data_IF_610840614646
#
_entry.id   IF_610840614646
#
_cell.length_a   1.000
_cell.length_b   1.000
_cell.length_c   1.000
_cell.angle_alpha   90.00
_cell.angle_beta   90.00
_cell.angle_gamma   90.00
#
_symmetry.space_group_name_H-M   'P 1'
#
loop_
_entity.id
_entity.type
_entity.pdbx_description
1 polymer ?
#
# COMPACT_ATOMS: atom_id res chain seq x y z
N UNK A 1 8.60 -13.60 -2.01
CA UNK A 1 7.77 -12.82 -3.24
C UNK A 1 7.13 -11.99 -3.17
N UNK A 2 7.73 -10.57 -4.07
CA UNK A 2 7.44 -8.94 -3.53
C UNK A 2 6.68 -8.45 -4.69
N UNK A 3 6.13 -7.59 -4.58
CA UNK A 3 5.37 -6.13 -5.14
C UNK A 3 6.53 -5.42 -5.50
N UNK A 4 6.27 -4.87 -6.86
CA UNK A 4 7.36 -4.05 -7.74
C UNK A 4 7.30 -2.67 -7.85
N UNK A 5 6.98 -1.62 -7.10
CA UNK A 5 6.72 -0.56 -7.22
C UNK A 5 7.90 0.67 -6.65
N UNK A 6 7.99 2.07 -7.09
CA UNK A 6 9.23 2.85 -6.87
C UNK A 6 8.84 3.49 -6.22
N UNK A 7 7.94 4.23 -4.98
CA UNK A 7 7.79 4.84 -3.61
C UNK A 7 5.89 4.76 -3.23
N UNK A 8 6.04 5.01 -2.16
CA UNK A 8 4.66 4.97 -1.66
C UNK A 8 4.93 7.04 -1.39
N UNK A 9 3.48 7.74 -1.58
CA UNK A 9 3.69 9.12 -1.10
C UNK A 9 3.09 9.22 0.41
N UNK A 10 3.63 9.74 1.40
CA UNK A 10 3.67 9.31 2.88
C UNK A 10 2.78 10.79 3.35
N UNK A 11 1.60 10.55 4.54
CA UNK A 11 1.19 12.21 4.40
C UNK A 11 1.63 12.24 5.50
N UNK A 12 2.61 13.47 5.39
CA UNK A 12 3.81 13.87 6.16
C UNK A 12 3.10 13.97 7.91
N UNK A 13 1.70 14.27 7.73
CA UNK A 13 1.22 14.50 9.45
C UNK A 13 0.64 13.54 10.21
N UNK A 14 0.61 12.11 9.44
CA UNK A 14 0.38 10.85 10.04
C UNK A 14 1.29 10.31 10.69
N UNK A 15 2.67 10.54 10.73
CA UNK A 15 3.56 10.66 11.46
C UNK A 15 3.76 10.65 12.64
N UNK A 16 2.94 11.86 12.94
CA UNK A 16 2.99 12.66 14.40
C UNK A 16 3.52 14.02 14.58
N UNK A 17 3.78 14.13 15.37
CA UNK A 17 4.48 15.47 15.81
C UNK A 17 5.90 15.30 15.55
N UNK A 18 6.70 16.22 14.86
CA UNK A 18 7.95 16.15 14.59
C UNK A 18 8.97 17.59 15.01
N UNK A 19 9.71 17.06 15.33
CA UNK A 19 10.95 18.38 15.91
C UNK A 19 12.25 17.87 16.14
N UNK A 20 13.26 18.90 15.43
CA UNK A 20 14.66 18.50 15.23
C UNK A 20 15.35 18.26 16.20
N UNK A 21 15.98 16.96 15.93
CA UNK A 21 16.57 16.25 17.28
C UNK A 21 18.34 16.62 16.39
N UNK A 22 18.45 16.88 15.16
CA UNK A 22 19.88 17.24 14.62
C UNK A 22 20.37 16.53 13.28
N UNK A 23 21.44 16.22 12.80
CA UNK A 23 22.07 15.70 11.63
C UNK A 23 22.50 14.43 11.78
N UNK A 24 22.27 13.60 10.93
CA UNK A 24 22.52 12.50 10.97
C UNK A 24 22.83 11.90 9.31
N UNK A 25 24.12 10.76 9.29
CA UNK A 25 24.81 10.13 8.13
C UNK A 25 24.66 9.08 7.99
N UNK A 26 24.07 8.76 6.79
CA UNK A 26 23.16 7.52 6.38
C UNK A 26 23.85 7.29 5.59
N UNK A 27 23.54 5.89 4.45
CA UNK A 27 23.97 5.57 3.18
C UNK A 27 24.99 4.38 3.15
N UNK A 28 24.67 3.64 2.96
CA UNK A 28 26.05 3.08 2.39
C UNK A 28 27.28 3.26 2.81
N UNK A 29 27.81 4.31 2.25
CA UNK A 29 29.31 5.35 2.92
C UNK A 29 29.36 6.28 4.07
N UNK A 30 27.83 6.22 4.63
CA UNK A 30 27.30 7.85 5.60
C UNK A 30 27.61 8.85 4.82
N UNK A 31 27.64 8.94 3.61
CA UNK A 31 27.59 10.02 2.63
C UNK A 31 26.53 10.99 2.37
N UNK A 32 25.16 10.28 3.34
CA UNK A 32 23.75 11.11 2.38
C UNK A 32 23.44 11.29 3.89
N UNK A 33 23.32 12.83 3.95
CA UNK A 33 22.98 13.84 5.26
C UNK A 33 21.15 13.50 5.09
N UNK A 34 21.17 13.29 6.21
CA UNK A 34 19.45 13.32 6.69
C UNK A 34 18.86 14.28 7.84
N UNK A 35 18.06 14.85 8.61
CA UNK A 35 17.20 15.64 9.70
C UNK A 35 16.75 14.10 10.31
N UNK A 36 17.10 14.12 11.91
CA UNK A 36 16.73 13.56 12.50
C UNK A 36 15.66 13.96 13.52
N UNK A 37 14.61 13.18 13.35
CA UNK A 37 13.57 14.13 13.55
C UNK A 37 13.21 13.25 15.03
N UNK A 38 12.61 13.89 16.05
CA UNK A 38 11.93 13.06 17.43
C UNK A 38 10.23 13.15 17.05
N UNK A 39 10.05 12.08 17.26
CA UNK A 39 8.45 11.65 16.90
C UNK A 39 7.49 11.77 18.44
N UNK A 40 6.70 12.95 18.12
CA UNK A 40 5.44 13.17 19.23
C UNK A 40 6.25 13.31 20.73
N UNK A 41 7.29 14.14 21.05
CA UNK A 41 7.96 14.53 21.72
C UNK A 41 8.71 13.39 22.49
N UNK A 42 8.88 12.25 21.46
CA UNK A 42 10.00 11.25 22.64
C UNK A 42 11.03 10.95 21.98
N UNK A 43 11.35 10.24 22.75
CA UNK A 43 13.32 10.14 22.09
C UNK A 43 13.37 9.29 21.21
N UNK A 44 11.89 8.58 20.22
CA UNK A 44 11.81 7.77 19.28
C UNK A 44 12.58 8.99 17.49
N UNK A 45 13.32 8.54 17.27
CA UNK A 45 13.66 9.27 15.95
C UNK A 45 13.33 8.98 14.98
N UNK A 46 12.72 9.65 14.20
CA UNK A 46 12.63 9.14 12.30
C UNK A 46 14.05 10.15 11.71
N UNK A 47 14.07 9.36 10.54
CA UNK A 47 15.74 9.88 9.90
C UNK A 47 15.00 10.35 8.35
N UNK A 48 15.00 11.96 7.91
CA UNK A 48 14.08 12.43 6.67
C UNK A 48 14.96 12.71 6.08
N UNK A 49 15.17 12.30 4.65
CA UNK A 49 16.46 13.13 3.74
C UNK A 49 15.32 14.79 3.06
N UNK A 50 15.72 15.71 3.82
CA UNK A 50 15.12 16.89 3.32
C UNK A 50 15.48 17.11 2.51
N UNK A 51 14.43 18.59 1.61
CA UNK A 51 15.15 19.09 0.36
C UNK A 51 16.08 19.99 0.20
N UNK A 52 16.60 19.98 -0.82
CA UNK A 52 18.17 20.72 -1.37
C UNK A 52 17.99 21.88 -0.29
N UNK A 53 19.59 22.61 0.12
CA UNK A 53 19.35 23.72 0.76
C UNK A 53 18.69 23.56 2.94
N UNK A 54 18.22 22.54 3.17
CA UNK A 54 17.38 22.18 4.28
C UNK A 54 18.87 22.92 5.47
N UNK A 55 18.47 24.23 6.26
CA UNK A 55 19.47 23.77 7.34
C UNK A 55 19.46 23.12 8.31
N UNK A 56 20.70 22.57 8.58
CA UNK A 56 21.07 21.51 9.48
C UNK A 56 21.75 22.18 10.46
N UNK A 57 21.91 23.51 10.65
CA UNK A 57 22.16 23.82 11.85
C UNK A 57 21.49 24.53 12.94
N UNK A 58 20.37 24.51 12.67
CA UNK A 58 18.89 24.55 13.18
C UNK A 58 18.95 24.15 15.02
N UNK A 59 18.29 24.80 15.60
CA UNK A 59 17.80 24.59 16.98
C UNK A 59 17.51 23.49 17.44
N UNK A 60 17.76 22.24 18.28
CA UNK A 60 17.53 20.93 18.82
C UNK A 60 16.10 21.83 19.34
N UNK A 61 15.06 20.65 18.98
CA UNK A 61 13.76 20.94 19.18
C UNK A 61 12.51 21.70 18.31
N UNK A 62 13.00 22.26 17.50
CA UNK A 62 12.25 23.16 16.74
C UNK A 62 11.33 22.60 15.93
N UNK A 63 10.21 22.32 16.30
CA UNK A 63 9.33 21.89 15.48
C UNK A 63 8.84 22.65 14.02
N UNK A 64 9.04 21.50 13.35
CA UNK A 64 8.43 21.13 11.64
C UNK A 64 7.54 20.10 11.34
N UNK A 65 6.70 20.29 10.18
CA UNK A 65 5.97 19.60 9.37
C UNK A 65 6.66 18.69 8.22
N UNK A 66 6.52 18.06 7.41
CA UNK A 66 6.89 17.03 6.71
C UNK A 66 6.06 17.43 5.61
N UNK A 67 5.96 17.96 4.58
CA UNK A 67 4.38 17.82 3.56
C UNK A 67 5.67 16.78 2.08
N UNK A 68 4.95 16.66 1.45
CA UNK A 68 4.86 16.17 -0.22
C UNK A 68 6.06 14.58 0.19
N UNK A 69 5.96 14.46 1.38
CA UNK A 69 6.80 13.17 1.58
C UNK A 69 6.33 12.14 1.04
N UNK A 70 7.62 10.90 0.89
CA UNK A 70 7.56 9.70 0.08
C UNK A 70 8.22 8.51 1.21
N UNK A 71 8.11 7.54 0.95
CA UNK A 71 9.40 6.14 1.32
C UNK A 71 9.36 5.51 -0.16
N UNK A 72 10.59 6.07 0.10
CA UNK A 72 11.55 4.78 -0.94
C UNK A 72 12.32 3.79 -0.31
N UNK A 73 12.75 3.01 -1.06
CA UNK A 73 13.83 2.14 -0.85
C UNK A 73 15.23 3.13 -0.62
N UNK A 74 15.95 3.22 0.41
CA UNK A 74 17.46 3.73 0.33
C UNK A 74 18.45 2.25 1.06
N UNK A 75 19.75 2.97 1.12
CA UNK A 75 20.76 1.81 1.89
C UNK A 75 21.01 2.60 3.46
N UNK A 76 21.28 1.81 4.09
CA UNK A 76 21.67 1.47 5.70
C UNK A 76 23.00 0.85 5.82
N UNK A 77 24.04 1.58 6.71
CA UNK A 77 25.18 1.05 6.68
C UNK A 77 25.15 -0.76 7.35
N UNK A 78 25.69 -1.14 6.68
CA UNK A 78 26.00 -2.71 7.07
C UNK A 78 27.11 -3.34 6.96
N UNK A 79 27.79 -4.51 7.85
CA UNK A 79 29.11 -5.04 7.51
C UNK A 79 29.16 -5.40 5.87
N UNK A 80 27.81 -5.92 4.84
CA UNK A 80 27.28 -5.93 3.75
C UNK A 80 28.29 -5.30 2.82
N UNK A 81 29.07 -5.53 1.82
CA UNK A 81 29.55 -4.95 0.63
C UNK A 81 28.95 -3.29 0.06
N UNK A 82 27.19 -3.97 0.18
CA UNK A 82 26.36 -2.84 -0.82
C UNK A 82 25.81 -2.40 0.29
N UNK A 83 26.01 -2.35 1.80
CA UNK A 83 24.32 -1.64 2.65
C UNK A 83 23.42 -2.92 2.75
N UNK A 84 22.42 -2.47 3.88
CA UNK A 84 21.34 -3.36 4.02
C UNK A 84 20.40 -2.05 2.93
N UNK A 85 19.36 -2.93 2.26
CA UNK A 85 17.97 -2.13 1.88
C UNK A 85 17.42 -1.79 3.06
N UNK A 86 16.73 -0.13 2.84
CA UNK A 86 15.67 -0.26 4.27
C UNK A 86 15.04 0.52 3.52
N UNK A 87 13.30 0.83 4.14
CA UNK A 87 12.41 1.83 4.02
C UNK A 87 13.21 3.25 4.12
N UNK A 88 13.57 4.26 3.32
CA UNK A 88 13.86 5.39 3.94
C UNK A 88 12.94 6.26 3.60
N UNK A 89 12.58 7.85 4.24
CA UNK A 89 11.39 8.81 4.12
C UNK A 89 12.36 9.92 3.29
N UNK A 90 11.99 10.43 2.74
CA UNK A 90 12.06 12.03 2.26
C UNK A 90 11.20 13.12 1.88
N UNK A 91 11.02 14.26 1.60
CA UNK A 91 9.87 15.25 1.66
C UNK A 91 10.37 16.25 2.22
N UNK A 92 9.78 17.46 2.12
CA UNK A 92 10.37 18.91 2.42
C UNK A 92 9.60 18.97 3.61
N UNK A 93 10.68 19.48 4.76
CA UNK A 93 10.48 20.19 6.46
C UNK A 93 10.57 21.42 6.29
N UNK A 94 9.37 22.02 6.75
CA UNK A 94 9.41 23.92 7.22
C UNK A 94 8.73 23.45 8.39
N UNK A 95 9.24 25.36 9.20
CA UNK A 95 8.69 25.73 10.04
C UNK A 95 7.21 25.32 9.99
N UNK A 96 6.05 24.72 11.53
CA UNK A 96 5.28 24.59 11.29
C UNK A 96 4.30 26.31 11.14
N UNK A 97 4.66 27.16 11.02
CA UNK A 97 4.45 28.63 11.05
C UNK A 97 4.24 28.61 9.38
N UNK A 98 4.43 27.99 8.65
CA UNK A 98 5.12 28.19 6.68
C UNK A 98 3.09 27.56 6.88
N UNK A 99 2.72 28.20 5.70
CA UNK A 99 1.30 27.77 4.86
C UNK A 99 1.09 26.59 4.25
N UNK A 100 2.48 26.47 3.31
CA UNK A 100 2.42 25.21 2.68
C UNK A 100 2.10 24.24 3.29
N UNK A 101 0.67 23.02 2.69
CA UNK A 101 0.76 21.87 2.88
C UNK A 101 0.73 20.99 2.04
N UNK A 102 0.32 19.60 2.15
CA UNK A 102 0.56 18.68 0.95
C UNK A 102 0.16 18.30 -0.47
N UNK A 103 0.46 18.56 -1.47
CA UNK A 103 0.11 18.69 -2.77
C UNK A 103 -1.05 17.46 -3.05
N UNK A 104 -1.14 16.61 -2.26
CA UNK A 104 -2.16 15.62 -2.49
C UNK A 104 -3.01 15.64 -1.59
N UNK A 105 -4.32 15.63 -1.12
CA UNK A 105 -5.28 15.92 -0.65
C UNK A 105 -5.43 14.37 0.78
N UNK A 106 -5.64 14.45 1.85
CA UNK A 106 -5.90 13.77 2.64
C UNK A 106 -6.73 12.29 2.31
N UNK A 107 -7.89 12.67 1.98
CA UNK A 107 -8.33 10.91 1.38
C UNK A 107 -7.95 10.21 0.62
N UNK A 108 -6.82 11.03 -0.17
CA UNK A 108 -6.03 10.16 -1.03
C UNK A 108 -5.12 9.22 -0.35
N UNK A 109 -4.62 9.43 1.06
CA UNK A 109 -4.09 8.10 1.67
C UNK A 109 -4.79 7.22 2.65
N UNK A 110 -5.59 6.31 1.09
CA UNK A 110 -6.14 5.02 2.24
C UNK A 110 -5.48 3.78 2.59
N UNK A 111 -4.46 4.06 2.88
CA UNK A 111 -3.36 2.85 3.15
C UNK A 111 -2.74 3.16 4.57
N UNK A 112 -1.92 2.17 5.12
CA UNK A 112 -0.89 2.22 6.15
C UNK A 112 0.70 1.76 6.05
N UNK A 113 1.52 2.33 5.90
CA UNK A 113 2.86 1.65 5.56
C UNK A 113 2.90 1.38 7.05
N UNK A 114 3.47 0.07 7.25
CA UNK A 114 3.71 -0.65 8.45
C UNK A 114 5.55 -0.96 8.86
N UNK A 115 5.92 -1.86 9.86
CA UNK A 115 7.46 -2.35 9.87
C UNK A 115 6.79 -3.94 9.04
N UNK A 116 7.86 -4.45 9.22
CA UNK A 116 8.10 -5.46 7.77
C UNK A 116 7.52 -7.04 9.14
N UNK A 117 8.66 -6.61 9.89
CA UNK A 117 8.10 -8.16 11.12
C UNK A 117 6.69 -7.91 12.11
N UNK A 118 6.56 -6.89 12.85
CA UNK A 118 6.06 -6.44 13.86
C UNK A 118 4.49 -5.74 13.25
N UNK A 119 4.49 -5.25 12.19
CA UNK A 119 3.48 -4.34 11.55
C UNK A 119 2.77 -3.12 12.22
N UNK A 120 3.72 -2.77 13.11
CA UNK A 120 3.68 -1.31 13.70
C UNK A 120 3.47 -0.26 13.01
N UNK A 121 2.40 0.76 12.91
CA UNK A 121 2.40 1.60 11.80
C UNK A 121 3.40 3.06 11.77
N UNK A 122 3.71 3.27 11.11
CA UNK A 122 4.51 4.41 10.78
C UNK A 122 3.59 5.28 10.08
N UNK A 123 2.89 5.68 9.31
CA UNK A 123 1.64 6.58 8.65
C UNK A 123 1.10 6.27 7.68
N UNK A 124 0.45 7.15 7.13
CA UNK A 124 -0.79 6.61 6.10
C UNK A 124 0.02 6.98 4.82
N UNK A 125 -0.43 6.31 3.96
CA UNK A 125 0.42 6.00 2.43
C UNK A 125 -0.66 6.17 1.32
N UNK A 126 -0.89 6.10 0.44
CA UNK A 126 -1.27 6.46 -1.01
C UNK A 126 -0.77 5.29 -1.67
N UNK A 127 -2.55 4.27 -1.95
CA UNK A 127 -2.26 2.97 -2.18
C UNK A 127 -1.90 3.13 -3.99
N UNK A 128 -2.81 3.82 -4.40
CA UNK A 128 -2.60 4.30 -6.08
C UNK A 128 -1.32 4.76 -6.33
N UNK A 129 -0.51 4.86 -5.66
CA UNK A 129 1.18 5.11 -6.15
C UNK A 129 1.47 3.49 -6.23
N UNK A 130 1.05 2.50 -5.84
CA UNK A 130 1.45 1.21 -6.35
C UNK A 130 0.43 0.50 -7.45
N UNK A 131 -1.14 0.65 -6.86
CA UNK A 131 -1.34 -0.09 -8.22
C UNK A 131 -3.14 0.83 -7.80
N UNK A 132 -4.21 0.09 -8.63
CA UNK A 132 -5.59 0.89 -8.80
C UNK A 132 -6.64 0.01 -7.88
N UNK A 133 -6.74 0.18 -6.68
CA UNK A 133 -7.83 -0.72 -6.30
C UNK A 133 -8.85 -1.15 -6.88
N UNK A 134 -9.54 -0.72 -7.87
CA UNK A 134 -10.81 -0.77 -8.25
C UNK A 134 -10.36 -1.30 -9.33
N UNK A 135 -9.14 -1.82 -10.09
CA UNK A 135 -8.87 -2.08 -11.48
C UNK A 135 -8.32 -3.31 -11.17
N UNK A 136 -8.66 -4.27 -10.18
CA UNK A 136 -7.64 -5.70 -9.96
C UNK A 136 -9.23 -7.09 -10.03
N UNK A 137 -8.21 -7.53 -10.82
CA UNK A 137 -8.82 -9.24 -11.62
C UNK A 137 -8.44 -10.13 -10.76
N UNK A 138 -9.36 -11.07 -10.18
CA UNK A 138 -8.41 -12.38 -8.98
C UNK A 138 -7.37 -13.09 -10.37
N UNK A 139 -6.58 -13.00 -10.66
CA UNK A 139 -6.15 -14.00 -11.22
C UNK A 139 -5.62 -15.82 -10.71
N UNK A 140 -5.20 -15.61 -9.22
CA UNK A 140 -5.38 -17.09 -8.16
C UNK A 140 -5.43 -16.48 -7.31
N UNK A 141 -5.13 -17.69 -5.98
CA UNK A 141 -5.21 -17.58 -4.88
C UNK A 141 -3.71 -18.90 -4.29
N UNK A 142 -2.85 -18.39 -3.78
CA UNK A 142 -1.91 -19.10 -3.17
C UNK A 142 -1.68 -19.54 -1.78
N UNK A 143 -1.46 -20.87 -1.35
CA UNK A 143 -1.30 -20.80 0.12
C UNK A 143 0.44 -20.61 0.13
N UNK A 144 0.99 -19.53 1.26
CA UNK A 144 2.02 -19.11 1.61
C UNK A 144 2.52 -20.07 3.41
N UNK A 145 3.11 -21.07 2.79
CA UNK A 145 2.91 -21.80 4.22
C UNK A 145 4.42 -21.56 4.89
N UNK A 146 4.56 -21.28 6.73
CA UNK A 146 5.26 -21.57 7.77
C UNK A 146 6.41 -22.44 7.70
N UNK A 147 7.58 -21.41 7.72
CA UNK A 147 9.06 -22.81 7.44
C UNK A 147 9.10 -22.81 8.94
N UNK A 148 10.00 -23.54 9.71
CA UNK A 148 10.57 -24.32 10.83
C UNK A 148 12.00 -23.60 10.57
N UNK A 149 12.59 -23.97 11.87
CA UNK A 149 14.27 -23.63 12.41
C UNK A 149 15.15 -23.66 11.41
N UNK A 150 15.14 -24.92 10.17
CA UNK A 150 15.33 -25.66 8.93
C UNK A 150 15.59 -25.02 7.90
N UNK A 151 14.35 -24.49 7.71
CA UNK A 151 13.62 -23.68 6.43
C UNK A 151 12.94 -24.79 5.64
N UNK A 152 12.41 -26.12 6.24
CA UNK A 152 11.63 -27.02 6.08
C UNK A 152 10.14 -26.24 6.26
N UNK A 153 9.01 -27.03 5.53
CA UNK A 153 7.08 -27.04 5.75
C UNK A 153 7.13 -27.39 7.16
N UNK A 154 6.73 -26.45 8.16
CA UNK A 154 6.30 -26.39 9.37
C UNK A 154 5.17 -27.03 9.23
N UNK A 155 4.64 -28.33 10.69
CA UNK A 155 3.63 -28.96 10.19
C UNK A 155 2.62 -28.27 12.17
N UNK A 156 1.65 -28.68 12.26
CA UNK A 156 1.11 -29.02 13.17
C UNK A 156 1.03 -30.41 13.99
N UNK A 157 -0.04 -30.50 14.76
CA UNK A 157 0.18 -31.84 15.79
C UNK A 157 -0.53 -32.65 14.71
N UNK A 158 -1.16 -32.12 14.03
CA UNK A 158 -1.87 -33.47 12.68
C UNK A 158 -1.11 -33.77 11.54
N UNK A 159 0.20 -33.32 11.85
CA UNK A 159 1.24 -33.22 10.47
C UNK A 159 0.41 -32.34 9.16
N UNK A 160 -0.30 -31.63 9.50
CA UNK A 160 -0.93 -30.36 8.36
C UNK A 160 0.35 -29.37 8.10
N UNK A 161 0.53 -28.94 7.21
CA UNK A 161 1.27 -27.99 6.70
C UNK A 161 0.72 -26.47 7.62
N UNK A 162 1.24 -25.82 8.19
CA UNK A 162 0.82 -24.27 8.61
C UNK A 162 1.08 -23.53 7.95
N UNK A 163 -0.50 -22.64 7.27
CA UNK A 163 -0.26 -21.60 6.23
C UNK A 163 0.03 -20.46 7.24
N UNK A 164 1.05 -19.45 6.89
CA UNK A 164 0.92 -18.64 7.53
C UNK A 164 0.13 -17.23 6.77
N UNK A 165 -0.47 -16.90 5.39
CA UNK A 165 -1.12 -16.52 5.00
C UNK A 165 -1.70 -16.78 3.18
N UNK A 166 -2.66 -16.45 2.90
CA UNK A 166 -2.80 -16.42 1.37
C UNK A 166 -2.24 -15.29 0.80
N UNK A 167 -2.19 -15.84 -0.44
CA UNK A 167 -1.72 -14.84 -1.80
C UNK A 167 -2.41 -14.66 -2.92
N UNK A 168 -3.39 -13.65 -2.41
CA UNK A 168 -4.11 -13.59 -3.95
C UNK A 168 -3.20 -12.36 -4.89
N UNK A 169 -3.38 -13.15 -5.64
CA UNK A 169 -2.95 -12.48 -7.00
C UNK A 169 -3.52 -11.79 -7.96
N UNK A 170 -3.35 -10.75 -8.30
CA UNK A 170 -4.56 -9.95 -9.19
C UNK A 170 -3.45 -9.82 -10.15
N UNK A 171 -4.11 -9.34 -11.06
CA UNK A 171 -3.73 -8.89 -12.85
C UNK A 171 -4.69 -7.29 -12.38
N UNK A 172 -4.26 -6.09 -13.11
CA UNK A 172 -4.73 -4.84 -13.43
C UNK A 172 -5.76 -4.98 -14.85
N UNK A 173 -6.94 -4.61 -14.57
CA UNK A 173 -7.75 -4.98 -15.87
C UNK A 173 -7.42 -4.38 -16.78
N UNK A 174 -6.44 -3.09 -16.84
CA UNK A 174 -6.45 -1.59 -17.95
C UNK A 174 -5.02 -2.32 -18.15
N UNK A 175 -4.00 -3.05 -17.61
CA UNK A 175 -3.20 -3.72 -17.74
C UNK A 175 -2.37 -4.87 -18.52
N UNK A 176 -3.85 -5.66 -18.58
CA UNK A 176 -4.14 -7.35 -19.25
C UNK A 176 -3.49 -7.25 -20.39
N UNK A 177 -3.01 -6.31 -21.14
CA UNK A 177 -2.17 -6.98 -22.15
C UNK A 177 -0.54 -7.80 -22.33
N UNK A 178 -0.27 -7.48 -20.65
CA UNK A 178 1.11 -7.68 -20.43
C UNK A 178 1.50 -9.09 -19.39
N UNK A 179 0.13 -10.10 -20.05
CA UNK A 179 -0.17 -11.06 -18.59
C UNK A 179 0.91 -12.37 -18.79
N UNK A 180 2.56 -11.98 -19.67
CA UNK A 180 3.38 -12.77 -19.27
C UNK A 180 4.30 -12.81 -18.35
N UNK A 181 4.58 -11.34 -17.70
CA UNK A 181 5.49 -11.02 -16.92
C UNK A 181 5.46 -11.09 -15.60
N UNK A 182 5.26 -11.75 -14.22
CA UNK A 182 4.97 -11.83 -13.11
C UNK A 182 5.15 -10.55 -12.45
N UNK A 183 6.20 -9.82 -13.04
CA UNK A 183 6.09 -8.15 -12.31
C UNK A 183 4.84 -7.81 -12.61
N UNK A 184 3.99 -7.91 -13.32
CA UNK A 184 2.34 -7.29 -13.49
C UNK A 184 1.83 -7.44 -12.43
N UNK A 185 1.81 -9.00 -12.05
CA UNK A 185 0.49 -9.36 -10.55
C UNK A 185 1.15 -8.35 -9.49
N UNK A 186 -0.24 -7.95 -9.55
CA UNK A 186 -0.08 -7.38 -7.46
C UNK A 186 -0.65 -8.38 -6.81
N UNK A 187 0.32 -8.72 -5.72
CA UNK A 187 0.16 -10.00 -4.47
C UNK A 187 -0.04 -8.95 -3.10
N UNK A 188 -1.58 -10.02 -2.82
CA UNK A 188 -2.01 -9.28 -1.71
C UNK A 188 -2.03 -10.17 -0.23
N UNK A 189 -1.56 -10.19 0.52
CA UNK A 189 -1.55 -11.19 1.37
C UNK A 189 -2.42 -11.22 2.33
N UNK A 190 -3.43 -11.98 2.48
CA UNK A 190 -4.76 -12.03 3.51
C UNK A 190 -4.45 -13.16 4.45
N UNK A 191 -4.89 -12.75 6.06
CA UNK A 191 -4.77 -13.96 6.54
C UNK A 191 -5.54 -14.95 6.47
N UNK A 192 -5.31 -16.31 7.37
CA UNK A 192 -5.64 -17.66 6.73
C UNK A 192 -7.07 -17.38 7.08
N UNK A 193 -7.90 -17.32 8.24
CA UNK A 193 -9.00 -17.57 8.60
C UNK A 193 -9.87 -16.51 7.23
N UNK A 194 -9.81 -15.09 7.13
CA UNK A 194 -10.21 -14.37 6.59
C UNK A 194 -10.33 -14.64 4.76
N UNK A 195 -8.95 -15.14 4.74
CA UNK A 195 -8.92 -16.30 3.37
C UNK A 195 -9.86 -17.40 3.25
N UNK A 196 -10.19 -18.42 3.90
CA UNK A 196 -11.01 -19.32 4.47
C UNK A 196 -12.71 -18.84 3.69
N UNK A 197 -13.00 -17.81 4.50
CA UNK A 197 -14.08 -16.81 4.78
C UNK A 197 -14.56 -16.51 3.30
N UNK A 198 -13.48 -15.58 2.29
CA UNK A 198 -13.25 -15.27 1.22
C UNK A 198 -13.46 -16.22 0.31
N UNK A 199 -12.44 -17.31 0.22
CA UNK A 199 -12.57 -18.28 -0.84
C UNK A 199 -14.06 -19.29 -1.00
N UNK A 200 -14.86 -19.12 0.00
CA UNK A 200 -16.34 -19.75 -0.30
C UNK A 200 -16.98 -18.87 -1.58
N UNK A 201 -16.55 -19.59 -2.97
CA UNK A 201 -17.62 -18.56 -3.89
C UNK A 201 -16.20 -17.87 -5.21
N UNK A 202 -15.45 -17.44 -4.26
CA UNK A 202 -14.39 -16.78 -5.41
C UNK A 202 -14.14 -18.14 -6.53
N UNK A 203 -13.87 -16.85 -7.84
CA UNK A 203 -13.12 -18.06 -9.07
C UNK A 203 -12.48 -17.02 -9.32
N UNK A 204 -11.48 -17.11 -10.41
CA UNK A 204 -10.57 -16.56 -11.25
C UNK A 204 -11.66 -15.41 -12.45
N UNK A 205 -11.15 -14.27 -12.56
CA UNK A 205 -11.45 -13.16 -12.84
C UNK A 205 -12.60 -12.11 -11.95
N UNK A 206 -12.92 -12.79 -11.11
CA UNK A 206 -13.66 -12.04 -10.02
C UNK A 206 -12.91 -10.75 -9.36
N UNK A 207 -13.76 -9.80 -9.92
CA UNK A 207 -13.43 -7.78 -9.58
C UNK A 207 -13.40 -7.91 -7.97
N UNK A 208 -12.06 -7.31 -7.45
CA UNK A 208 -12.18 -7.86 -5.62
C UNK A 208 -11.48 -6.09 -5.77
N UNK A 209 -11.91 -5.54 -4.52
CA UNK A 209 -11.26 -4.27 -3.89
C UNK A 209 -11.21 -4.60 -2.83
N UNK A 210 -9.41 -4.47 -1.96
CA UNK A 210 -9.03 -4.89 -0.78
C UNK A 210 -9.35 -3.60 0.12
N UNK A 211 -9.34 -4.17 1.20
CA UNK A 211 -9.53 -3.11 2.43
C UNK A 211 -8.98 -2.95 3.54
N UNK A 212 -8.68 -1.96 4.56
CA UNK A 212 -7.73 -2.03 5.49
C UNK A 212 -6.00 -2.04 4.53
N UNK A 213 -5.72 -1.25 3.83
CA UNK A 213 -4.30 -2.23 2.84
C UNK A 213 -3.30 -1.05 4.27
N UNK A 214 -2.03 -2.18 4.11
CA UNK A 214 -1.33 -2.20 4.80
C UNK A 214 0.41 -2.30 3.60
N UNK A 215 0.76 -1.45 4.16
CA UNK A 215 2.33 -1.88 2.88
C UNK A 215 3.34 -1.70 3.75
N UNK A 216 4.44 -2.69 3.50
CA UNK A 216 6.06 -2.77 4.06
C UNK A 216 6.89 -3.42 3.14
N UNK A 217 8.48 -2.53 3.37
CA UNK A 217 9.14 -3.13 2.66
C UNK A 217 10.18 -3.98 3.35
N UNK A 218 10.62 -4.93 2.05
CA UNK A 218 10.91 -6.28 1.86
C UNK A 218 12.32 -6.66 2.05
N UNK A 219 13.23 -5.40 1.97
CA UNK A 219 14.40 -5.29 2.09
C UNK A 219 15.33 -5.99 1.15
N UNK A 220 14.61 -6.85 -0.04
CA UNK A 220 15.80 -7.34 -1.15
C UNK A 220 15.96 -6.34 -1.94
N UNK A 221 15.19 -5.54 -2.38
CA UNK A 221 15.85 -4.39 -3.89
C UNK A 221 15.17 -3.23 -3.75
N UNK A 222 15.45 -1.98 -4.60
CA UNK A 222 14.62 -0.83 -4.55
C UNK A 222 13.27 -0.09 -4.48
N UNK A 223 12.44 -1.86 -4.89
CA UNK A 223 11.15 -2.15 -5.62
C UNK A 223 10.41 -2.86 -4.70
N UNK A 224 10.79 -3.07 -4.04
CA UNK A 224 10.53 -4.48 -3.04
C UNK A 224 9.35 -4.50 -2.23
N UNK A 225 8.00 -4.34 -2.03
CA UNK A 225 7.03 -4.81 -0.92
C UNK A 225 6.08 -5.35 -0.93
N UNK A 226 5.53 -5.74 0.41
CA UNK A 226 4.67 -6.42 0.78
C UNK A 226 3.49 -6.01 0.76
N UNK A 227 2.43 -6.29 0.32
CA UNK A 227 1.42 -5.32 0.79
C UNK A 227 -0.18 -6.67 1.51
N UNK A 228 -0.70 -6.21 2.53
CA UNK A 228 -1.30 -7.05 3.34
C UNK A 228 -2.84 -6.22 3.25
N UNK A 229 -3.85 -7.04 3.12
CA UNK A 229 -5.62 -6.42 2.94
C UNK A 229 -5.87 -7.27 4.31
N UNK A 230 -6.59 -6.79 5.42
CA UNK A 230 -7.50 -7.02 6.17
C UNK A 230 -8.76 -8.10 5.47
N UNK A 231 -9.23 -7.70 4.45
CA UNK A 231 -10.55 -8.51 3.72
C UNK A 231 -10.39 -7.70 2.25
N UNK A 232 -11.23 -8.16 1.48
CA UNK A 232 -11.46 -8.30 0.06
C UNK A 232 -13.00 -7.79 -0.13
N UNK A 233 -13.04 -7.04 -1.00
CA UNK A 233 -15.05 -7.52 -0.87
C UNK A 233 -14.85 -7.07 -2.32
N UNK A 234 -16.22 -7.97 -3.10
CA UNK A 234 -16.72 -7.86 -4.21
C UNK A 234 -17.12 -6.77 -4.79
N UNK A 235 -16.34 -6.02 -6.40
CA UNK A 235 -16.97 -5.17 -6.75
C UNK A 235 -18.56 -5.22 -7.20
N UNK A 236 -19.39 -5.21 -6.61
CA UNK A 236 -20.29 -5.12 -7.41
C UNK A 236 -20.60 -4.42 -9.04
N UNK A 237 -20.45 -4.60 -9.68
CA UNK A 237 -21.00 -4.35 -11.17
C UNK A 237 -22.81 -4.38 -10.94
N UNK A 238 -22.69 -3.51 -10.02
CA UNK A 238 -24.41 -3.04 -10.54
C UNK A 238 -24.74 -3.08 -11.75
N UNK A 239 -25.44 -4.08 -12.46
CA UNK A 239 -25.60 -4.34 -13.78
C UNK A 239 -25.92 -3.20 -14.32
N UNK A 240 -25.60 -2.64 -15.08
CA UNK A 240 -26.07 -1.38 -16.05
C UNK A 240 -27.21 -1.89 -16.46
N UNK A 241 -28.48 -1.63 -15.93
CA UNK A 241 -30.09 -1.42 -16.16
C UNK A 241 -29.64 -1.10 -17.69
N UNK A 242 -29.69 -1.73 -18.56
CA UNK A 242 -30.08 -1.75 -20.09
C UNK A 242 -31.32 -0.36 -19.87
N UNK A 243 -31.02 0.19 -20.53
CA UNK A 243 -32.41 1.49 -20.80
C UNK A 243 -33.18 0.59 -21.01
N UNK A 244 -34.38 0.73 -20.44
CA UNK A 244 -35.71 -0.17 -21.25
C UNK A 244 -36.28 0.61 -22.71
N UNK A 245 -35.65 -0.51 -23.17
CA UNK A 245 -35.96 0.17 -24.46
C UNK A 245 -37.81 0.60 -24.65
N UNK A 246 -38.29 1.32 -24.54
CA UNK A 246 -39.38 1.88 -24.81
C UNK A 246 -40.02 1.36 -26.06
N UNK A 247 -40.08 0.31 -26.35
CA UNK A 247 -41.22 -0.66 -26.88
C UNK A 247 -42.45 -0.21 -27.14
N UNK A 248 -42.46 0.92 -27.20
CA UNK A 248 -44.30 1.37 -27.55
C UNK A 248 -44.77 0.43 -28.07
N UNK A 249 -45.80 -0.56 -27.36
CA UNK A 249 -46.58 -1.43 -27.89
C UNK A 249 -47.89 -0.85 -27.60
N UNK A 250 -48.35 0.45 -29.05
CA UNK A 250 -49.56 0.55 -29.71
C UNK A 250 -49.80 -0.51 -29.09
N UNK A 251 -51.40 -0.53 -28.53
CA UNK A 251 -52.15 -1.70 -28.43
C UNK A 251 -53.40 -0.53 -29.04
N UNK A 252 -53.82 -1.07 -30.39
CA UNK A 252 -55.58 -0.50 -30.29
C UNK A 252 -56.51 -0.55 -29.89
N UNK A 253 -57.71 0.13 -28.97
CA UNK A 253 -58.56 -0.05 -28.72
C UNK A 253 -59.75 0.62 -29.62
N UNK A 254 -60.40 -0.08 -30.42
CA UNK A 254 -61.19 0.48 -31.37
C UNK A 254 -62.85 0.13 -30.57
N UNK A 255 -62.96 1.36 -30.28
CA UNK A 255 -64.45 1.32 -29.19
C UNK A 255 -65.34 1.70 -30.36
N UNK A 256 -66.02 0.86 -30.98
CA UNK A 256 -67.57 0.51 -31.87
C UNK A 256 -68.81 1.27 -30.85
N UNK A 257 -69.33 2.69 -31.01
CA UNK A 257 -70.17 2.31 -30.47
C UNK A 257 -71.07 3.83 -31.13
N UNK A 258 -71.78 3.73 -32.00
CA UNK A 258 -73.29 4.31 -32.40
C UNK A 258 -73.58 5.46 -32.19
N UNK A 259 -74.37 6.11 -33.19
CA UNK A 259 -75.64 6.89 -33.08
C UNK A 259 -75.50 8.76 -33.26
N UNK A 260 -75.77 9.08 -34.35
CA UNK A 260 -76.06 10.38 -34.49
C UNK A 260 -75.68 10.58 -36.03
#
# INVERSE_FOLDING_TARGET
MVNKFGSLSLQGKSIGKLTFAGRNLVGANADVAVAMLNVNNTLNTENVTPQAGFDFSMAFGTPLKLIDAKIIAGTARSNQRNGARVATKTGTLLPMSDAKTDTLPEEEYDAVFVSGKDKTPHGRVRSADAFDSHDLVLFRVTPNYKTDNRGEVARDDYDEPIISNYQFNFIQQSKSGDVGNDDNIVRILVDPAESERLQAGLKPGDKLVPQGLKFAFAGNDATDWTVYADTLVALDEKATEKPASNQNKATTTQADKAKG
#
